data_IF_090241461101
#
_entry.id   IF_090241461101
#
_cell.length_a   1.000
_cell.length_b   1.000
_cell.length_c   1.000
_cell.angle_alpha   90.00
_cell.angle_beta   90.00
_cell.angle_gamma   90.00
#
_symmetry.space_group_name_H-M   'P 1'
#
loop_
_entity.id
_entity.type
_entity.pdbx_description
1 polymer ?
#
# COMPACT_ATOMS: atom_id res chain seq x y z
N UNK A 1 -17.61 11.81 -67.54
CA UNK A 1 -18.34 12.69 -66.38
C UNK A 1 -18.12 11.98 -65.22
N UNK A 2 -17.64 11.19 -63.82
CA UNK A 2 -17.86 10.93 -63.01
C UNK A 2 -17.29 11.87 -61.95
N UNK A 3 -17.98 12.39 -61.19
CA UNK A 3 -17.53 13.49 -59.98
C UNK A 3 -17.56 13.09 -59.11
N UNK A 4 -15.92 13.04 -58.68
CA UNK A 4 -15.63 12.79 -57.32
C UNK A 4 -15.77 13.90 -56.15
N UNK A 5 -16.71 13.64 -55.14
CA UNK A 5 -17.25 14.45 -53.75
C UNK A 5 -15.68 14.18 -52.90
N UNK A 6 -15.16 15.57 -52.87
CA UNK A 6 -14.07 15.88 -51.88
C UNK A 6 -14.89 16.09 -50.72
N UNK A 7 -14.77 14.67 -49.79
CA UNK A 7 -15.32 14.53 -48.62
C UNK A 7 -14.13 15.09 -47.81
N UNK A 8 -14.47 16.50 -46.76
CA UNK A 8 -13.88 16.73 -46.23
C UNK A 8 -13.43 16.14 -44.68
N UNK A 9 -12.73 15.06 -44.58
CA UNK A 9 -12.83 14.26 -43.54
C UNK A 9 -11.06 15.32 -42.83
N UNK A 10 -11.47 15.81 -41.50
CA UNK A 10 -10.29 16.20 -41.03
C UNK A 10 -9.70 15.19 -40.19
N UNK A 11 -8.64 15.00 -41.07
CA UNK A 11 -7.70 13.67 -40.27
C UNK A 11 -7.98 13.77 -38.81
N UNK A 12 -8.10 12.55 -38.20
CA UNK A 12 -8.02 11.89 -37.03
C UNK A 12 -6.33 12.30 -36.50
N UNK A 13 -6.29 13.58 -35.51
CA UNK A 13 -5.40 13.82 -34.56
C UNK A 13 -4.49 12.60 -34.01
N UNK A 14 -3.34 12.03 -34.04
CA UNK A 14 -2.57 10.52 -33.70
C UNK A 14 -2.35 11.78 -32.43
N UNK A 15 -3.04 10.75 -31.16
CA UNK A 15 -2.86 10.89 -29.58
C UNK A 15 -1.41 10.66 -29.50
N UNK A 16 -0.66 9.52 -29.87
CA UNK A 16 0.43 9.27 -29.36
C UNK A 16 1.48 10.40 -29.92
N UNK A 17 1.68 11.32 -29.45
CA UNK A 17 2.80 12.65 -29.39
C UNK A 17 4.06 11.59 -28.36
N UNK A 18 5.32 11.35 -29.36
CA UNK A 18 6.20 10.63 -29.02
C UNK A 18 6.96 11.57 -27.81
N UNK A 19 6.64 13.01 -27.85
CA UNK A 19 6.87 13.97 -26.40
C UNK A 19 6.88 13.21 -25.09
N UNK A 20 7.70 12.82 -24.69
CA UNK A 20 7.72 12.19 -22.85
C UNK A 20 7.95 13.58 -22.41
N UNK A 21 7.05 13.85 -22.16
CA UNK A 21 6.15 15.39 -20.52
C UNK A 21 6.99 14.41 -19.49
N UNK A 22 7.86 14.59 -19.30
CA UNK A 22 8.85 14.14 -17.84
C UNK A 22 7.73 14.93 -16.93
N UNK A 23 6.83 14.75 -16.50
CA UNK A 23 6.38 14.93 -15.15
C UNK A 23 7.52 15.42 -13.91
N UNK A 24 7.95 16.19 -13.78
CA UNK A 24 8.77 16.08 -12.29
C UNK A 24 7.96 14.71 -10.99
N UNK A 25 9.08 13.61 -10.95
CA UNK A 25 9.12 12.90 -9.96
C UNK A 25 8.86 13.31 -9.15
N UNK A 26 7.31 13.53 -8.09
CA UNK A 26 7.41 14.14 -6.97
C UNK A 26 7.68 13.44 -6.07
N UNK A 27 9.03 13.74 -6.00
CA UNK A 27 9.94 12.77 -4.99
C UNK A 27 9.49 13.26 -3.52
N UNK A 28 8.43 14.06 -2.94
CA UNK A 28 7.49 14.69 -1.78
C UNK A 28 6.85 14.07 -1.25
N UNK A 29 6.52 12.51 -1.02
CA UNK A 29 5.58 11.92 -0.25
C UNK A 29 6.17 12.14 1.07
N UNK A 30 6.32 13.05 1.55
CA UNK A 30 6.73 13.35 3.00
C UNK A 30 4.74 13.14 3.96
N UNK A 31 5.31 11.89 4.80
CA UNK A 31 4.26 11.54 6.04
C UNK A 31 4.10 12.98 6.52
N UNK A 32 3.36 13.56 6.50
CA UNK A 32 3.09 14.92 7.76
C UNK A 32 2.42 14.01 9.27
N UNK A 33 3.66 14.04 9.97
CA UNK A 33 3.57 13.46 11.12
C UNK A 33 3.07 14.21 12.35
N UNK A 34 2.20 15.44 12.08
CA UNK A 34 1.03 15.78 12.75
C UNK A 34 -0.14 16.13 12.82
N UNK A 35 -0.29 15.28 11.47
CA UNK A 35 -2.22 14.31 11.28
C UNK A 35 -2.21 13.17 11.85
N UNK A 36 -0.72 13.15 13.08
CA UNK A 36 -1.10 11.77 13.66
C UNK A 36 -1.80 11.62 14.68
N UNK A 37 -3.37 11.14 15.06
CA UNK A 37 -4.12 11.28 16.02
C UNK A 37 -3.17 10.76 17.66
N UNK A 38 -3.13 11.05 18.38
CA UNK A 38 -2.79 10.16 19.73
C UNK A 38 -4.09 9.22 19.75
N UNK A 39 -4.10 8.23 20.65
CA UNK A 39 -5.17 7.53 20.76
C UNK A 39 -5.12 8.05 22.25
N UNK A 40 -6.39 8.47 22.71
CA UNK A 40 -6.62 8.70 23.88
C UNK A 40 -6.75 7.72 25.08
N UNK A 41 -5.32 7.85 25.55
CA UNK A 41 -5.12 6.88 26.62
C UNK A 41 -5.14 7.44 28.67
N UNK A 42 -6.63 7.09 28.75
CA UNK A 42 -6.55 7.43 29.91
C UNK A 42 -7.82 6.54 30.51
N UNK A 43 -6.87 4.87 31.62
CA UNK A 43 -7.79 4.68 32.24
C UNK A 43 -7.74 5.00 33.77
N UNK A 44 -7.35 5.66 34.31
CA UNK A 44 -7.15 6.32 36.22
C UNK A 44 -7.23 4.65 36.90
N UNK A 45 -6.39 4.02 36.24
CA UNK A 45 -5.48 3.08 37.69
C UNK A 45 -4.65 3.16 37.81
N UNK A 46 -3.95 2.84 39.26
CA UNK A 46 -2.75 2.67 39.73
C UNK A 46 -2.20 1.51 39.46
N UNK A 47 -1.87 1.30 38.54
CA UNK A 47 -1.09 -0.54 38.51
C UNK A 47 0.32 0.45 38.35
N UNK A 48 1.21 -0.17 38.90
CA UNK A 48 3.24 -0.08 39.06
C UNK A 48 3.11 0.09 37.31
N UNK A 49 3.10 1.44 37.15
CA UNK A 49 3.32 1.58 35.35
C UNK A 49 4.89 1.01 35.01
N UNK A 50 4.64 -0.14 34.54
CA UNK A 50 6.48 -0.34 33.19
C UNK A 50 5.85 -0.04 32.34
N UNK A 51 5.65 0.79 31.97
CA UNK A 51 5.30 2.07 30.61
C UNK A 51 6.02 1.10 29.65
N UNK A 52 5.57 0.03 29.13
CA UNK A 52 5.60 -0.86 27.89
C UNK A 52 5.13 0.31 26.54
N UNK A 53 5.50 0.80 26.12
CA UNK A 53 5.08 1.06 24.81
C UNK A 53 4.94 0.34 23.70
N UNK A 54 3.44 -0.50 22.75
CA UNK A 54 3.83 -0.93 21.96
C UNK A 54 3.59 -0.15 20.31
N UNK A 55 4.60 -0.40 19.30
CA UNK A 55 4.74 0.05 18.02
C UNK A 55 3.68 -0.51 17.23
N UNK A 56 2.14 -0.11 16.87
CA UNK A 56 1.52 -0.89 15.81
C UNK A 56 1.25 0.21 15.01
N UNK A 57 1.58 -0.47 13.88
CA UNK A 57 1.42 -0.08 11.98
C UNK A 57 0.13 -0.56 11.62
N UNK A 58 -0.48 0.08 10.92
CA UNK A 58 -1.80 -0.49 9.95
C UNK A 58 -1.61 0.40 8.35
N UNK A 59 -1.41 -0.56 7.37
CA UNK A 59 -1.13 -0.30 6.29
C UNK A 59 -2.16 -0.85 5.41
N UNK A 60 -2.57 -0.19 4.25
CA UNK A 60 -3.50 -0.98 3.09
C UNK A 60 -2.76 -1.24 2.48
N UNK A 61 -1.63 -2.56 1.56
CA UNK A 61 -1.43 -2.74 1.06
C UNK A 61 -1.55 -2.62 -0.97
N UNK A 62 -2.89 -2.95 -0.61
CA UNK A 62 -3.37 -3.06 -2.03
C UNK A 62 -2.59 -3.89 -2.66
N UNK A 63 -3.05 -5.43 -2.80
CA UNK A 63 -1.94 -6.42 -2.74
C UNK A 63 -0.65 -6.53 -2.17
N UNK A 64 -0.16 -7.91 -1.64
CA UNK A 64 0.90 -8.26 -0.70
C UNK A 64 1.83 -8.69 -1.91
N UNK A 65 1.45 -9.17 -3.24
CA UNK A 65 2.35 -9.88 -4.10
C UNK A 65 3.37 -8.67 -4.94
N UNK A 66 4.80 -9.00 -4.38
CA UNK A 66 5.91 -8.53 -4.69
C UNK A 66 6.64 -7.30 -3.54
N UNK A 67 5.89 -7.30 -2.18
CA UNK A 67 6.42 -6.27 -1.59
C UNK A 67 6.61 -6.26 -0.06
N UNK A 68 7.31 -7.78 -0.23
CA UNK A 68 7.96 -8.44 0.83
C UNK A 68 9.10 -7.25 1.51
N UNK A 69 9.67 -7.15 0.63
CA UNK A 69 10.98 -6.35 1.57
C UNK A 69 10.39 -4.98 1.65
N UNK A 70 9.45 -4.20 1.03
CA UNK A 70 8.99 -3.21 1.90
C UNK A 70 8.08 -3.41 2.89
N UNK A 71 7.22 -4.12 3.46
CA UNK A 71 7.33 -4.82 4.88
C UNK A 71 8.56 -5.01 6.02
N UNK A 72 9.12 -5.66 5.67
CA UNK A 72 10.19 -6.07 6.20
C UNK A 72 11.14 -4.86 6.46
N UNK A 73 11.23 -4.06 5.73
CA UNK A 73 11.93 -2.65 5.94
C UNK A 73 11.49 -1.79 6.66
N UNK A 74 9.49 -1.71 6.79
CA UNK A 74 8.87 -1.12 7.24
C UNK A 74 8.60 -1.17 8.66
N UNK A 75 8.68 -2.67 9.06
CA UNK A 75 8.61 -3.27 10.54
C UNK A 75 10.44 -3.02 11.11
N UNK A 76 11.48 -3.03 10.85
CA UNK A 76 12.45 -2.96 10.78
C UNK A 76 13.02 -1.33 11.24
N UNK A 77 12.24 -0.47 9.85
CA UNK A 77 12.66 1.69 10.31
C UNK A 77 12.04 1.69 11.02
N UNK A 78 10.87 1.19 11.49
CA UNK A 78 9.82 1.91 12.55
C UNK A 78 9.86 1.10 13.74
N UNK A 79 10.37 -0.31 13.63
CA UNK A 79 10.74 -0.80 15.39
C UNK A 79 9.08 -1.27 16.00
N UNK A 80 8.04 -1.35 14.39
CA UNK A 80 6.92 -2.04 14.96
C UNK A 80 7.23 -3.71 15.84
N UNK A 81 6.30 -3.65 16.77
CA UNK A 81 6.01 -4.70 17.34
C UNK A 81 5.02 -5.29 16.84
N UNK A 82 3.85 -4.48 16.03
CA UNK A 82 2.75 -5.16 15.36
C UNK A 82 2.48 -4.76 14.08
N UNK A 83 2.12 -5.28 13.20
CA UNK A 83 1.59 -4.70 11.40
C UNK A 83 0.97 -5.63 10.94
N UNK A 84 -0.64 -4.67 11.64
CA UNK A 84 -1.59 -4.72 10.45
C UNK A 84 -1.85 -4.47 8.95
N UNK A 85 -2.51 -5.66 8.42
CA UNK A 85 -1.93 -5.56 7.19
C UNK A 85 -3.67 -5.73 6.48
N UNK A 86 -4.17 -4.50 5.83
CA UNK A 86 -5.48 -4.99 4.82
C UNK A 86 -5.08 -4.71 3.66
N UNK A 87 -6.33 -5.35 2.60
CA UNK A 87 -6.06 -5.44 0.83
C UNK A 87 -5.10 -6.21 0.53
N UNK A 88 -4.54 -7.24 1.13
CA UNK A 88 -4.12 -8.26 1.16
C UNK A 88 -3.65 -9.11 -0.71
N UNK A 89 -5.34 -9.17 -0.94
CA UNK A 89 -5.25 -9.78 -1.67
C UNK A 89 -4.64 -11.29 -2.03
N UNK A 90 -4.82 -11.78 -0.68
CA UNK A 90 -4.42 -13.19 -0.64
C UNK A 90 -5.35 -13.80 -0.77
N UNK A 91 -4.56 -15.64 -2.17
CA UNK A 91 -5.83 -16.58 -1.80
C UNK A 91 -5.83 -17.53 -0.72
N UNK A 92 -7.21 -17.62 -0.41
CA UNK A 92 -7.12 -18.60 0.69
C UNK A 92 -5.87 -19.95 0.14
N UNK A 93 -5.12 -20.39 1.13
CA UNK A 93 -4.82 -21.69 1.31
C UNK A 93 -2.81 -21.21 0.41
N UNK A 94 -2.81 -20.15 0.28
CA UNK A 94 -1.47 -19.72 -0.50
C UNK A 94 -0.94 -18.56 0.29
N UNK A 95 0.00 -19.00 1.12
CA UNK A 95 0.96 -18.67 2.34
C UNK A 95 2.06 -17.87 1.49
N UNK A 96 2.78 -18.75 0.53
CA UNK A 96 4.27 -18.01 -0.35
C UNK A 96 4.60 -16.40 0.16
N UNK A 97 3.81 -16.06 -0.26
CA UNK A 97 4.05 -14.46 0.14
C UNK A 97 3.73 -13.85 1.71
N UNK A 98 3.22 -14.79 2.61
CA UNK A 98 3.38 -13.84 4.23
C UNK A 98 4.48 -14.29 4.41
N UNK A 99 5.28 -16.03 3.89
CA UNK A 99 6.33 -16.27 4.43
C UNK A 99 7.35 -15.70 3.79
N UNK A 100 7.32 -15.12 2.95
CA UNK A 100 8.50 -13.96 2.27
C UNK A 100 8.60 -13.15 2.87
N UNK A 101 7.21 -12.36 2.79
CA UNK A 101 6.83 -11.03 3.75
C UNK A 101 7.71 -10.30 5.12
N UNK A 102 7.32 -12.05 6.22
CA UNK A 102 7.87 -12.20 7.65
C UNK A 102 9.29 -12.39 7.66
N UNK A 103 9.58 -11.08 8.45
CA UNK A 103 11.13 -11.24 8.84
C UNK A 103 10.99 -12.16 9.75
N UNK A 104 12.54 -12.57 9.92
CA UNK A 104 12.69 -13.80 11.04
C UNK A 104 12.54 -13.26 12.67
N UNK A 105 12.03 -13.84 13.66
CA UNK A 105 11.30 -13.17 14.32
C UNK A 105 10.04 -13.20 14.82
N UNK A 106 9.41 -12.83 13.50
CA UNK A 106 7.85 -12.08 13.81
C UNK A 106 7.15 -13.36 13.39
N UNK A 107 6.01 -13.92 13.53
CA UNK A 107 4.57 -14.41 13.22
C UNK A 107 3.62 -13.83 12.77
N UNK A 108 3.03 -14.68 11.84
CA UNK A 108 1.81 -13.97 11.20
C UNK A 108 0.48 -14.62 11.66
N UNK A 109 -0.44 -14.14 11.06
CA UNK A 109 -1.61 -14.50 11.39
C UNK A 109 -2.52 -14.02 9.78
N UNK A 110 -3.07 -15.00 9.58
CA UNK A 110 -3.91 -14.60 8.42
C UNK A 110 -5.45 -14.92 8.04
N UNK A 111 -6.17 -13.94 7.33
CA UNK A 111 -7.79 -14.55 6.97
C UNK A 111 -8.21 -13.90 6.07
N UNK A 112 -7.64 -14.99 4.47
CA UNK A 112 -7.89 -14.37 3.44
C UNK A 112 -9.72 -14.40 3.09
N UNK A 113 -9.97 -13.04 2.13
CA UNK A 113 -11.41 -13.17 2.01
C UNK A 113 -12.00 -14.58 1.15
N UNK A 114 -13.24 -15.26 1.94
CA UNK A 114 -13.76 -15.88 1.36
C UNK A 114 -14.58 -16.22 0.01
N UNK A 115 -14.64 -14.87 -0.39
CA UNK A 115 -15.64 -14.47 -1.94
C UNK A 115 -15.27 -12.96 -2.22
N UNK A 116 -15.39 -12.60 -3.21
CA UNK A 116 -15.69 -11.49 -3.81
C UNK A 116 -14.44 -10.77 -4.54
N UNK A 117 -14.21 -9.51 -5.25
CA UNK A 117 -12.93 -9.19 -6.08
C UNK A 117 -12.35 -8.26 -4.72
N UNK A 118 -10.78 -8.85 -4.82
CA UNK A 118 -9.59 -8.06 -3.51
C UNK A 118 -9.30 -9.65 -3.03
#
# INVERSE_FOLDING_TARGET
>A
RRNFHLNGSKGIPSFWSTVRRRLPRNTCRAVNSSVLARLASRANAPVARDHRTANIGLLNIRSLSGKGHLLQDTIKDRKLDFLCLNETWQQPGDFSQLNDCTPPGFVYISKPRGSGRG
#
